data_IF_651734573963
#
_entry.id   IF_651734573963
#
_cell.length_a   1.000
_cell.length_b   1.000
_cell.length_c   1.000
_cell.angle_alpha   90.00
_cell.angle_beta   90.00
_cell.angle_gamma   90.00
#
_symmetry.space_group_name_H-M   'P 1'
#
loop_
_entity.id
_entity.type
_entity.pdbx_description
1 polymer ?
#
# COMPACT_ATOMS: atom_id res chain seq x y z
N UNK A 1 -49.75 -30.94 -65.93
CA UNK A 1 -49.51 -31.01 -64.18
C UNK A 1 -47.85 -31.11 -63.99
N UNK A 2 -47.20 -32.47 -64.44
CA UNK A 2 -45.80 -32.60 -64.39
C UNK A 2 -44.93 -31.21 -64.98
N UNK A 3 -44.93 -30.35 -66.24
CA UNK A 3 -44.02 -29.18 -66.46
C UNK A 3 -44.45 -28.42 -65.28
N UNK A 4 -45.33 -28.18 -64.68
CA UNK A 4 -45.66 -27.27 -63.31
C UNK A 4 -44.71 -27.57 -62.23
N UNK A 5 -44.72 -28.74 -61.91
CA UNK A 5 -43.82 -29.28 -60.86
C UNK A 5 -42.21 -29.58 -61.30
N UNK A 6 -42.29 -29.52 -62.65
CA UNK A 6 -40.43 -29.35 -62.70
C UNK A 6 -39.71 -28.24 -63.06
N UNK A 7 -41.09 -27.31 -63.56
CA UNK A 7 -40.80 -25.74 -63.35
C UNK A 7 -40.75 -24.89 -61.63
N UNK A 8 -41.52 -25.70 -61.28
CA UNK A 8 -41.16 -25.31 -59.03
C UNK A 8 -39.97 -25.64 -58.78
N UNK A 9 -40.02 -26.81 -59.10
CA UNK A 9 -38.44 -27.56 -58.60
C UNK A 9 -37.23 -26.59 -58.92
N UNK A 10 -37.13 -26.65 -60.53
CA UNK A 10 -36.09 -25.69 -60.92
C UNK A 10 -35.87 -24.21 -60.14
N UNK A 11 -36.85 -23.86 -59.76
CA UNK A 11 -37.32 -22.51 -58.79
C UNK A 11 -37.23 -22.29 -57.70
N UNK A 12 -37.37 -23.86 -56.91
CA UNK A 12 -37.01 -24.05 -55.98
C UNK A 12 -35.14 -24.04 -55.15
N UNK A 13 -34.38 -25.16 -56.11
CA UNK A 13 -33.04 -24.97 -56.19
C UNK A 13 -32.39 -23.22 -56.88
N UNK A 14 -32.73 -22.84 -57.92
CA UNK A 14 -32.80 -21.45 -57.78
C UNK A 14 -32.37 -20.57 -56.81
N UNK A 15 -33.50 -20.72 -55.93
CA UNK A 15 -33.51 -19.82 -54.32
C UNK A 15 -32.80 -20.39 -53.82
N UNK A 16 -32.53 -21.83 -53.78
CA UNK A 16 -31.75 -22.64 -52.17
C UNK A 16 -30.04 -22.05 -52.81
N UNK A 17 -29.79 -21.82 -53.93
CA UNK A 17 -28.29 -21.36 -54.92
C UNK A 17 -28.39 -20.04 -54.30
N UNK A 18 -29.65 -18.99 -54.68
CA UNK A 18 -29.52 -17.36 -53.69
C UNK A 18 -29.00 -17.82 -52.51
N UNK A 19 -29.93 -18.34 -51.32
CA UNK A 19 -29.97 -18.06 -50.15
C UNK A 19 -28.38 -18.79 -49.59
N UNK A 20 -27.78 -19.56 -50.54
CA UNK A 20 -26.42 -20.23 -49.91
C UNK A 20 -25.53 -19.20 -50.54
N UNK A 21 -25.55 -18.57 -51.68
CA UNK A 21 -24.52 -17.42 -52.00
C UNK A 21 -25.17 -16.36 -50.91
N UNK A 22 -26.12 -15.99 -50.54
CA UNK A 22 -26.45 -14.35 -49.69
C UNK A 22 -25.90 -15.04 -48.13
N UNK A 23 -25.82 -16.31 -47.95
CA UNK A 23 -25.19 -16.89 -46.56
C UNK A 23 -23.67 -17.05 -46.66
N UNK A 24 -23.06 -17.18 -47.44
CA UNK A 24 -22.06 -17.14 -48.21
C UNK A 24 -21.33 -15.49 -48.03
N UNK A 25 -21.85 -14.70 -48.70
CA UNK A 25 -21.95 -13.40 -48.66
C UNK A 25 -22.08 -12.67 -46.97
N UNK A 26 -23.25 -12.83 -46.53
CA UNK A 26 -23.27 -12.60 -45.04
C UNK A 26 -22.08 -13.29 -43.95
N UNK A 27 -21.67 -14.39 -44.56
CA UNK A 27 -20.66 -15.03 -43.66
C UNK A 27 -19.13 -14.04 -44.09
N UNK A 28 -18.93 -14.31 -45.59
CA UNK A 28 -17.92 -13.47 -45.96
C UNK A 28 -17.96 -11.51 -45.11
N UNK A 29 -19.08 -11.09 -45.09
CA UNK A 29 -19.28 -9.94 -44.58
C UNK A 29 -18.55 -9.64 -43.27
N UNK A 30 -19.22 -10.43 -42.10
CA UNK A 30 -18.82 -10.44 -41.10
C UNK A 30 -17.09 -11.36 -40.70
N UNK A 31 -16.52 -12.19 -41.75
CA UNK A 31 -15.16 -12.18 -42.00
C UNK A 31 -13.94 -11.56 -42.31
N UNK A 32 -14.30 -10.82 -42.84
CA UNK A 32 -13.55 -9.10 -42.80
C UNK A 32 -12.94 -8.67 -42.14
N UNK A 33 -14.11 -8.66 -40.99
CA UNK A 33 -13.50 -7.63 -39.62
C UNK A 33 -13.13 -8.19 -39.11
N UNK A 34 -12.42 -9.65 -38.93
CA UNK A 34 -11.74 -10.69 -38.10
C UNK A 34 -10.04 -10.96 -38.06
N UNK A 35 -9.68 -10.14 -39.34
CA UNK A 35 -8.36 -9.85 -39.36
C UNK A 35 -7.62 -8.25 -39.99
N UNK A 36 -8.28 -7.64 -39.14
CA UNK A 36 -8.12 -6.52 -38.87
C UNK A 36 -6.54 -5.74 -38.58
N UNK A 37 -5.25 -5.50 -38.76
CA UNK A 37 -3.96 -5.59 -37.82
C UNK A 37 -3.24 -6.60 -38.47
N UNK A 38 -3.84 -7.74 -39.07
CA UNK A 38 -3.02 -8.97 -39.87
C UNK A 38 -2.24 -8.36 -41.44
N UNK A 39 -1.49 -9.21 -41.07
CA UNK A 39 -0.22 -8.87 -42.57
C UNK A 39 -0.81 -10.06 -43.24
N UNK A 40 -0.74 -11.38 -42.53
CA UNK A 40 -0.99 -12.56 -43.24
C UNK A 40 -2.35 -13.36 -42.43
N UNK A 41 -3.00 -13.77 -43.44
CA UNK A 41 -4.64 -14.26 -42.82
C UNK A 41 -5.15 -15.03 -43.13
N UNK A 42 -5.01 -16.31 -42.05
CA UNK A 42 -5.94 -17.58 -42.94
C UNK A 42 -7.04 -17.70 -42.11
N UNK A 43 -7.94 -18.52 -42.89
CA UNK A 43 -9.60 -18.87 -42.80
C UNK A 43 -9.60 -19.57 -41.62
N UNK A 44 -8.70 -20.54 -41.56
CA UNK A 44 -8.54 -21.73 -40.23
C UNK A 44 -8.09 -21.43 -39.00
N UNK A 45 -6.70 -20.90 -38.83
CA UNK A 45 -5.55 -20.24 -38.12
C UNK A 45 -5.95 -18.57 -37.66
N UNK A 46 -6.66 -18.30 -38.22
CA UNK A 46 -6.91 -16.10 -38.16
C UNK A 46 -5.44 -15.98 -38.60
N UNK A 47 -4.62 -15.01 -37.93
CA UNK A 47 -3.74 -14.12 -37.97
C UNK A 47 -2.68 -14.94 -37.57
N UNK A 48 -1.69 -15.30 -38.71
CA UNK A 48 -0.05 -15.89 -38.53
C UNK A 48 0.91 -14.85 -38.48
N UNK A 49 0.72 -13.24 -39.39
CA UNK A 49 1.63 -12.76 -38.73
C UNK A 49 0.85 -11.08 -38.24
N UNK A 50 1.42 -10.12 -37.52
CA UNK A 50 0.58 -9.42 -37.18
C UNK A 50 1.55 -8.05 -37.82
N UNK A 51 1.28 -6.82 -37.92
CA UNK A 51 2.02 -5.52 -38.17
C UNK A 51 2.69 -5.25 -36.86
N UNK A 52 3.79 -4.84 -37.44
CA UNK A 52 5.11 -4.52 -36.35
C UNK A 52 4.58 -3.78 -34.96
N UNK A 53 3.59 -2.99 -34.45
CA UNK A 53 3.21 -2.61 -33.84
C UNK A 53 2.15 -3.48 -32.80
N UNK A 54 1.65 -4.24 -33.47
CA UNK A 54 0.75 -5.01 -32.68
C UNK A 54 1.33 -6.48 -32.06
N UNK A 55 0.91 -7.11 -31.07
CA UNK A 55 0.82 -8.27 -30.74
C UNK A 55 0.04 -9.80 -31.02
N UNK A 56 0.68 -10.75 -31.40
CA UNK A 56 0.00 -11.78 -31.64
C UNK A 56 -0.49 -12.75 -30.67
N UNK A 57 -1.76 -12.65 -30.85
CA UNK A 57 -2.61 -13.37 -29.48
C UNK A 57 -2.94 -14.77 -30.17
N UNK A 58 -2.53 -16.33 -29.54
CA UNK A 58 -3.35 -17.21 -29.87
C UNK A 58 -4.49 -17.53 -29.05
N UNK A 59 -5.51 -17.57 -29.40
CA UNK A 59 -6.54 -17.67 -28.96
C UNK A 59 -7.03 -18.95 -28.91
N UNK A 60 -7.75 -19.86 -27.88
CA UNK A 60 -8.11 -21.72 -27.74
C UNK A 60 -9.77 -21.53 -27.67
N UNK A 61 -10.33 -21.63 -28.57
CA UNK A 61 -11.69 -22.40 -28.59
C UNK A 61 -11.64 -23.51 -28.54
N UNK A 62 -12.43 -24.78 -27.84
CA UNK A 62 -11.90 -26.10 -27.94
C UNK A 62 -10.85 -26.67 -28.41
N UNK A 63 -10.85 -27.75 -29.47
CA UNK A 63 -9.95 -28.07 -30.46
C UNK A 63 -8.98 -26.94 -30.98
N UNK A 64 -9.60 -25.98 -31.41
CA UNK A 64 -9.43 -24.94 -32.72
C UNK A 64 -8.26 -23.55 -31.78
N UNK A 65 -7.43 -23.37 -32.46
CA UNK A 65 -6.20 -21.96 -32.27
C UNK A 65 -6.29 -21.44 -33.86
N UNK A 66 -6.77 -20.05 -32.89
CA UNK A 66 -6.25 -18.95 -34.23
C UNK A 66 -5.89 -17.48 -33.49
N UNK A 67 -4.98 -17.18 -34.47
CA UNK A 67 -4.43 -16.22 -34.22
C UNK A 67 -5.35 -14.89 -34.58
N UNK A 68 -4.74 -13.72 -33.34
CA UNK A 68 -5.49 -12.12 -33.13
C UNK A 68 -4.42 -11.31 -33.06
N UNK A 69 -4.52 -10.20 -33.89
CA UNK A 69 -3.75 -9.12 -33.45
C UNK A 69 -4.02 -8.10 -32.77
N UNK A 70 -3.31 -7.50 -31.30
CA UNK A 70 -4.19 -6.39 -30.59
C UNK A 70 -2.80 -5.58 -29.47
N UNK A 71 -3.46 -4.29 -29.64
CA UNK A 71 -2.52 -3.43 -29.28
C UNK A 71 -1.48 -4.08 -27.83
N UNK A 72 -2.84 -4.37 -27.22
CA UNK A 72 -2.19 -5.20 -25.75
C UNK A 72 -2.87 -6.12 -25.06
N UNK A 73 -2.00 -6.54 -24.65
CA UNK A 73 -1.94 -8.17 -24.23
C UNK A 73 -3.16 -8.23 -23.24
N UNK A 74 -4.26 -9.15 -23.27
CA UNK A 74 -4.97 -9.38 -22.36
C UNK A 74 -4.60 -9.67 -21.04
N UNK A 75 -5.68 -9.03 -19.69
CA UNK A 75 -5.10 -10.18 -18.80
C UNK A 75 -4.91 -11.50 -18.87
N UNK A 76 -3.59 -11.68 -17.50
CA UNK A 76 -2.78 -13.38 -17.70
C UNK A 76 -2.05 -13.20 -18.71
N UNK A 77 -1.65 -12.28 -19.56
CA UNK A 77 -0.80 -12.32 -20.75
C UNK A 77 0.23 -11.17 -20.85
N UNK A 78 1.48 -11.45 -21.20
CA UNK A 78 2.19 -10.60 -21.13
C UNK A 78 3.00 -10.10 -22.71
N UNK A 79 3.32 -8.70 -22.96
CA UNK A 79 4.04 -8.95 -24.40
C UNK A 79 5.30 -8.70 -24.45
N UNK A 80 5.61 -10.02 -25.23
CA UNK A 80 7.13 -9.94 -25.66
C UNK A 80 7.36 -9.71 -27.13
N UNK A 81 8.52 -8.56 -26.89
CA UNK A 81 8.78 -8.13 -28.49
C UNK A 81 10.08 -8.90 -28.70
N UNK A 82 9.59 -10.13 -30.13
CA UNK A 82 10.72 -10.89 -30.90
C UNK A 82 10.99 -9.90 -31.95
N UNK A 83 11.99 -10.94 -32.37
CA UNK A 83 12.80 -10.14 -33.82
C UNK A 83 12.01 -10.32 -34.96
N UNK A 84 11.05 -11.32 -34.36
CA UNK A 84 10.69 -11.46 -36.16
C UNK A 84 8.70 -10.87 -35.63
N UNK A 85 8.28 -11.87 -34.25
CA UNK A 85 7.08 -11.54 -34.60
C UNK A 85 6.48 -11.36 -32.47
N UNK A 86 6.06 -10.02 -32.35
CA UNK A 86 5.76 -9.46 -31.41
C UNK A 86 4.33 -10.78 -31.00
N UNK A 87 4.37 -11.13 -29.29
CA UNK A 87 3.54 -12.22 -29.15
C UNK A 87 2.81 -12.18 -27.60
N UNK A 88 2.01 -12.16 -27.35
CA UNK A 88 1.18 -12.26 -26.51
C UNK A 88 1.48 -13.84 -25.42
N UNK A 89 2.56 -14.20 -24.71
CA UNK A 89 2.53 -15.00 -23.57
C UNK A 89 2.14 -14.82 -22.38
N UNK A 90 1.09 -16.54 -22.08
CA UNK A 90 0.18 -15.96 -20.78
C UNK A 90 1.77 -16.11 -19.62
N UNK A 91 1.04 -15.61 -18.50
CA UNK A 91 1.67 -15.66 -17.03
C UNK A 91 2.12 -16.89 -16.69
N UNK A 92 3.08 -17.45 -15.58
CA UNK A 92 3.32 -18.48 -15.59
C UNK A 92 2.41 -19.19 -14.54
N UNK A 93 2.14 -18.08 -13.77
CA UNK A 93 1.34 -18.42 -12.07
C UNK A 93 -0.17 -18.39 -12.36
N UNK A 94 -0.85 -18.93 -12.74
CA UNK A 94 -2.37 -18.94 -12.10
C UNK A 94 -3.08 -18.39 -11.54
N UNK A 95 -2.40 -18.14 -10.39
CA UNK A 95 -2.50 -16.88 -9.24
C UNK A 95 -2.27 -15.36 -9.48
N UNK A 96 -1.71 -15.09 -10.71
CA UNK A 96 -1.36 -13.59 -11.05
C UNK A 96 -2.12 -13.45 -12.05
N UNK A 97 -3.05 -12.43 -11.69
CA UNK A 97 -3.73 -10.95 -13.05
C UNK A 97 -2.67 -10.35 -13.82
N UNK A 98 -1.87 -9.79 -13.67
CA UNK A 98 -1.01 -9.19 -14.68
C UNK A 98 0.45 -10.04 -14.31
N UNK A 99 0.93 -9.93 -15.23
CA UNK A 99 2.00 -10.47 -14.54
C UNK A 99 3.91 -9.38 -16.01
N UNK A 100 4.88 -8.75 -15.40
CA UNK A 100 5.70 -8.04 -16.28
C UNK A 100 6.40 -9.11 -17.47
N UNK A 101 6.77 -10.63 -16.60
CA UNK A 101 7.72 -11.35 -17.54
C UNK A 101 6.95 -12.86 -17.23
N UNK A 102 7.44 -13.99 -17.49
CA UNK A 102 6.68 -14.92 -17.45
C UNK A 102 6.84 -15.26 -15.88
N UNK A 103 8.01 -15.18 -14.70
CA UNK A 103 8.02 -15.35 -13.31
C UNK A 103 7.79 -14.19 -12.24
N UNK A 104 7.66 -13.04 -12.96
CA UNK A 104 7.17 -11.84 -12.75
C UNK A 104 6.21 -11.46 -12.16
N UNK A 105 5.18 -11.27 -11.53
CA UNK A 105 3.74 -11.05 -11.18
C UNK A 105 3.65 -9.59 -11.14
N UNK A 106 3.08 -8.50 -11.32
CA UNK A 106 2.67 -7.18 -11.03
C UNK A 106 1.71 -7.09 -10.17
N UNK A 107 0.01 -7.99 -10.22
CA UNK A 107 -1.10 -7.72 -9.91
C UNK A 107 -1.46 -9.28 -9.58
N UNK A 108 -1.63 -9.60 -8.34
CA UNK A 108 -2.33 -11.09 -7.85
C UNK A 108 -3.60 -11.03 -7.91
N UNK A 109 -4.14 -12.00 -8.16
CA UNK A 109 -5.99 -12.20 -8.50
C UNK A 109 -6.07 -12.38 -6.75
N UNK A 110 -7.59 -11.96 -6.60
CA UNK A 110 -8.05 -12.00 -5.26
C UNK A 110 -7.85 -13.31 -4.37
N UNK A 111 -7.30 -12.76 -3.25
CA UNK A 111 -6.94 -13.56 -1.86
C UNK A 111 -5.67 -14.42 -1.82
N UNK A 112 -5.06 -13.73 -2.99
CA UNK A 112 -3.43 -13.78 -2.98
C UNK A 112 -2.66 -12.15 -2.54
N UNK A 113 -1.30 -12.74 -1.57
CA UNK A 113 -0.86 -11.50 -1.60
C UNK A 113 0.69 -11.29 -2.37
N UNK A 114 1.34 -10.19 -2.93
CA UNK A 114 2.23 -10.25 -3.77
C UNK A 114 3.46 -10.66 -3.15
N UNK A 115 4.23 -10.75 -3.27
CA UNK A 115 6.01 -10.92 -2.64
C UNK A 115 6.65 -11.14 -3.78
N UNK A 116 8.00 -10.29 -3.95
CA UNK A 116 8.71 -10.39 -4.77
C UNK A 116 8.70 -10.67 -6.23
N UNK A 117 7.55 -10.41 -6.48
CA UNK A 117 7.15 -10.69 -8.06
C UNK A 117 6.10 -11.90 -8.17
N UNK A 118 5.74 -12.97 -7.02
CA UNK A 118 5.15 -14.32 -6.82
C UNK A 118 3.95 -13.95 -5.90
N UNK A 119 3.01 -14.41 -6.04
CA UNK A 119 1.44 -14.60 -5.66
C UNK A 119 1.11 -16.12 -4.51
N UNK A 120 0.91 -15.93 -3.60
CA UNK A 120 1.15 -16.63 -2.06
C UNK A 120 -0.39 -16.55 -1.35
N UNK A 121 -1.09 -17.69 -1.07
CA UNK A 121 -2.23 -17.34 -0.60
C UNK A 121 -1.87 -16.76 1.22
N UNK A 122 -0.82 -16.93 1.89
CA UNK A 122 -0.28 -16.55 3.16
C UNK A 122 1.24 -15.67 2.50
N UNK A 123 1.37 -14.81 3.30
CA UNK A 123 2.85 -14.43 3.55
C UNK A 123 3.69 -14.83 4.08
N UNK A 124 5.09 -15.63 3.26
CA UNK A 124 5.85 -16.43 3.73
C UNK A 124 6.80 -15.85 5.22
N UNK A 125 7.13 -16.46 5.89
CA UNK A 125 8.00 -16.29 7.32
C UNK A 125 9.02 -15.07 7.29
N UNK A 126 8.96 -14.30 8.02
CA UNK A 126 9.41 -12.63 8.15
C UNK A 126 8.83 -11.66 7.19
N UNK A 127 7.96 -11.97 7.08
CA UNK A 127 7.13 -10.85 6.21
C UNK A 127 5.70 -10.88 6.85
N UNK A 128 5.15 -9.71 6.73
CA UNK A 128 3.60 -9.18 6.77
C UNK A 128 3.01 -8.78 5.81
N UNK A 129 1.29 -9.00 6.05
CA UNK A 129 0.68 -8.38 5.48
C UNK A 129 0.24 -7.03 4.95
N UNK A 130 0.59 -5.78 4.55
CA UNK A 130 0.21 -4.40 4.19
C UNK A 130 -1.32 -4.30 4.51
N UNK A 131 -1.83 -3.53 5.56
CA UNK A 131 -3.05 -3.46 5.50
C UNK A 131 -3.31 -2.22 4.42
N UNK A 132 -4.16 -2.91 3.90
CA UNK A 132 -4.70 -1.65 2.21
C UNK A 132 -4.28 -2.46 0.81
N UNK A 133 -2.99 -3.12 0.96
CA UNK A 133 -2.50 -3.03 -0.60
C UNK A 133 -1.90 -4.60 -0.91
N UNK A 134 -2.43 -5.53 -0.02
CA UNK A 134 -2.49 -6.84 -0.36
C UNK A 134 -0.87 -7.37 -0.39
N UNK A 135 -0.04 -6.89 -0.20
CA UNK A 135 1.88 -7.14 -0.38
C UNK A 135 2.04 -7.43 1.10
N UNK A 136 3.18 -8.62 0.73
CA UNK A 136 4.12 -9.23 1.74
C UNK A 136 4.96 -7.84 1.72
N UNK A 137 5.15 -6.78 2.69
CA UNK A 137 6.64 -6.85 3.27
C UNK A 137 7.21 -7.39 4.03
N UNK A 138 8.42 -7.01 4.40
CA UNK A 138 9.68 -7.97 5.28
C UNK A 138 8.79 -7.00 6.50
N UNK A 139 8.78 -8.08 7.40
CA UNK A 139 8.72 -7.71 8.99
C UNK A 139 10.49 -7.81 9.34
N UNK A 140 11.04 -6.10 10.10
CA UNK A 140 12.13 -6.32 10.50
C UNK A 140 12.18 -6.64 12.11
N UNK A 141 12.67 -7.92 12.25
CA UNK A 141 12.78 -8.60 13.45
C UNK A 141 14.11 -6.92 14.46
N UNK A 142 13.63 -6.44 15.22
CA UNK A 142 14.76 -5.56 15.68
C UNK A 142 15.24 -6.60 17.19
N UNK A 143 16.37 -6.15 17.46
CA UNK A 143 17.43 -6.56 17.87
C UNK A 143 17.78 -6.49 19.48
N UNK A 144 18.12 -6.89 20.69
CA UNK A 144 17.64 -6.97 21.79
C UNK A 144 17.89 -5.20 22.28
N UNK A 145 17.22 -5.43 23.31
CA UNK A 145 17.25 -3.69 24.13
C UNK A 145 18.16 -3.58 24.46
N UNK A 146 18.58 -2.69 24.53
CA UNK A 146 19.60 -1.80 25.77
C UNK A 146 19.25 -2.39 27.38
N UNK A 147 20.43 -1.60 27.55
CA UNK A 147 19.80 -1.31 29.35
C UNK A 147 19.33 -0.18 29.39
N UNK A 148 18.26 0.17 30.73
CA UNK A 148 17.60 1.19 30.96
C UNK A 148 18.56 2.69 31.37
N UNK A 149 18.41 3.59 30.53
CA UNK A 149 19.00 5.03 31.14
C UNK A 149 18.67 5.25 32.58
N UNK A 150 19.81 6.42 33.18
CA UNK A 150 19.39 6.15 34.56
C UNK A 150 18.10 7.21 34.01
N UNK A 151 17.47 7.17 35.38
CA UNK A 151 15.93 7.90 35.44
C UNK A 151 16.28 9.45 35.44
N UNK A 152 15.94 10.00 34.72
CA UNK A 152 15.82 11.68 34.36
C UNK A 152 14.61 12.53 34.26
N UNK A 153 14.58 13.67 35.13
CA UNK A 153 13.17 14.65 34.54
C UNK A 153 13.82 16.11 33.99
N UNK A 154 13.26 16.07 32.85
CA UNK A 154 13.98 17.24 32.24
C UNK A 154 15.35 17.47 32.07
N UNK A 155 15.79 16.18 31.66
CA UNK A 155 17.55 15.86 31.45
C UNK A 155 18.23 16.13 33.01
N UNK A 156 17.59 16.15 34.30
CA UNK A 156 18.47 15.86 34.96
C UNK A 156 18.41 15.08 35.91
N UNK A 157 19.07 14.47 36.32
CA UNK A 157 18.88 13.18 37.18
C UNK A 157 18.94 13.31 39.30
N UNK A 158 17.84 14.59 38.82
CA UNK A 158 16.98 14.97 40.49
C UNK A 158 16.31 14.99 40.14
N UNK A 159 14.30 14.85 40.85
CA UNK A 159 13.22 15.42 40.51
C UNK A 159 12.48 15.22 41.45
N UNK A 160 11.73 15.89 41.87
CA UNK A 160 10.42 15.46 42.51
C UNK A 160 10.13 14.10 43.30
N UNK A 161 9.63 13.24 42.52
CA UNK A 161 8.88 12.13 42.21
C UNK A 161 9.13 11.30 41.52
N UNK A 162 8.78 11.34 40.45
CA UNK A 162 9.01 10.66 38.89
C UNK A 162 9.96 11.09 37.90
N UNK A 163 10.44 10.19 37.48
CA UNK A 163 11.29 10.68 35.92
C UNK A 163 11.09 9.94 35.26
N UNK A 164 11.89 9.88 33.90
CA UNK A 164 11.69 9.03 32.91
C UNK A 164 13.18 8.13 32.32
N UNK A 165 12.99 6.91 32.12
CA UNK A 165 13.78 6.54 31.88
C UNK A 165 13.76 6.00 30.20
N UNK A 166 14.50 5.71 29.43
CA UNK A 166 14.44 5.07 28.43
C UNK A 166 15.43 4.42 27.27
N UNK A 167 15.01 3.21 27.09
CA UNK A 167 16.14 2.31 26.20
C UNK A 167 15.61 2.70 24.85
N UNK A 168 17.03 1.59 24.38
CA UNK A 168 16.71 1.71 22.54
C UNK A 168 16.99 0.80 22.11
N UNK A 169 16.79 -0.04 20.90
CA UNK A 169 17.50 -1.22 20.24
C UNK A 169 17.30 -0.86 18.57
N UNK A 170 18.32 -1.64 18.48
CA UNK A 170 19.11 -1.09 17.00
C UNK A 170 17.95 -2.51 16.54
N UNK A 171 18.00 -2.35 15.06
CA UNK A 171 17.89 -3.22 13.75
C UNK A 171 18.97 -3.37 13.22
N UNK A 172 19.00 -4.70 12.76
CA UNK A 172 19.98 -5.40 12.11
C UNK A 172 20.26 -5.13 10.61
N UNK A 173 21.70 -4.71 10.35
CA UNK A 173 21.75 -3.13 9.35
C UNK A 173 21.33 -3.77 8.11
N UNK A 174 20.93 -5.30 7.63
CA UNK A 174 19.72 -5.92 6.61
C UNK A 174 18.54 -5.54 6.61
N UNK A 175 18.26 -4.54 7.64
CA UNK A 175 16.59 -4.58 7.36
C UNK A 175 16.52 -2.88 7.31
N UNK A 176 17.77 -1.82 7.36
CA UNK A 176 17.82 -0.92 7.15
C UNK A 176 17.37 -0.07 6.11
N UNK A 177 18.33 -0.88 4.87
CA UNK A 177 17.81 -0.82 3.58
C UNK A 177 17.15 -1.22 2.40
N UNK A 178 16.06 -2.08 3.01
CA UNK A 178 14.95 -1.97 2.43
C UNK A 178 13.80 -1.34 3.60
N UNK A 179 12.80 -0.47 2.82
CA UNK A 179 11.68 0.14 3.25
C UNK A 179 10.81 -0.62 4.52
N UNK A 180 11.46 -1.27 5.28
CA UNK A 180 10.86 -2.12 6.32
C UNK A 180 10.00 -1.28 7.52
N UNK A 181 8.90 -1.52 7.68
CA UNK A 181 8.10 -0.63 9.13
C UNK A 181 8.37 -1.14 10.30
N UNK A 182 9.82 -1.16 10.72
CA UNK A 182 10.16 -1.79 11.93
C UNK A 182 9.57 -1.09 13.32
N UNK A 183 8.99 -2.08 14.08
CA UNK A 183 8.27 -1.71 15.22
C UNK A 183 9.32 -0.68 15.99
N UNK A 184 8.39 0.26 17.33
CA UNK A 184 9.16 1.03 17.96
C UNK A 184 11.04 0.59 18.57
N UNK A 185 11.52 1.58 18.19
CA UNK A 185 13.05 1.77 17.88
C UNK A 185 13.78 2.31 19.61
N UNK A 186 12.65 2.99 20.82
CA UNK A 186 12.61 3.45 21.63
C UNK A 186 11.40 3.40 22.32
N UNK A 187 12.43 2.70 23.93
CA UNK A 187 10.61 2.75 24.50
C UNK A 187 10.77 3.54 26.03
N UNK A 188 9.86 4.06 26.58
CA UNK A 188 10.33 5.08 27.33
C UNK A 188 9.18 4.54 28.98
N UNK A 189 9.75 4.86 29.80
CA UNK A 189 8.91 4.41 31.32
C UNK A 189 9.37 5.44 32.17
N UNK A 190 8.20 5.64 33.22
CA UNK A 190 8.39 6.69 33.97
C UNK A 190 8.73 5.39 35.44
N UNK A 191 9.62 6.08 35.78
CA UNK A 191 10.88 5.61 36.86
C UNK A 191 10.84 6.78 38.29
N UNK A 192 10.75 6.29 39.54
CA UNK A 192 10.90 6.96 40.71
C UNK A 192 12.22 7.67 40.76
N UNK A 193 12.16 8.69 41.24
CA UNK A 193 13.88 9.59 41.66
C UNK A 193 14.15 9.27 42.63
N UNK A 194 15.44 9.19 42.93
CA UNK A 194 16.17 8.86 43.98
C UNK A 194 16.82 10.13 44.89
N UNK A 195 16.52 11.01 44.13
CA UNK A 195 17.65 12.71 44.48
C UNK A 195 16.74 13.79 44.46
N UNK A 196 16.29 14.05 45.11
CA UNK A 196 15.49 15.69 44.97
C UNK A 196 16.63 16.80 44.42
N UNK A 197 16.26 17.79 43.90
CA UNK A 197 17.39 18.45 43.13
C UNK A 197 17.58 19.66 44.02
N UNK A 198 18.81 20.08 44.82
CA UNK A 198 19.49 21.17 45.18
C UNK A 198 18.74 22.10 44.81
N UNK A 199 17.95 22.51 45.96
CA UNK A 199 17.71 23.91 45.43
C UNK A 199 15.53 24.47 45.60
N UNK A 200 15.01 22.86 45.63
CA UNK A 200 13.97 22.82 46.47
C UNK A 200 14.07 22.72 48.38
N UNK A 201 13.95 24.33 48.52
CA UNK A 201 14.56 24.51 49.82
C UNK A 201 13.01 23.87 50.49
N UNK A 202 13.54 22.81 51.53
CA UNK A 202 12.44 22.17 52.68
C UNK A 202 12.89 23.09 53.56
N UNK A 203 11.93 24.25 53.74
CA UNK A 203 11.62 24.78 55.11
C UNK A 203 10.85 23.18 56.20
N UNK A 204 11.93 22.84 56.67
CA UNK A 204 11.69 21.70 57.75
C UNK A 204 11.43 22.88 58.57
N UNK A 205 10.02 23.23 59.31
CA UNK A 205 9.59 23.77 60.47
C UNK A 205 9.60 22.72 61.27
N UNK A 206 10.54 23.10 61.92
CA UNK A 206 10.80 22.22 63.73
C UNK A 206 9.75 21.98 64.58
N UNK A 207 9.54 21.80 65.20
CA UNK A 207 8.33 21.22 66.68
C UNK A 207 7.93 22.95 66.96
N UNK A 208 6.29 23.08 67.17
CA UNK A 208 5.93 23.53 68.20
C UNK A 208 4.52 23.62 67.93
N UNK A 209 4.20 23.63 69.25
CA UNK A 209 2.50 22.93 69.45
C UNK A 209 0.93 23.76 68.82
N UNK A 210 0.43 22.65 68.28
CA UNK A 210 -1.13 22.86 68.25
C UNK A 210 -1.69 23.79 67.55
N UNK A 211 -2.61 23.21 66.47
CA UNK A 211 -3.73 23.74 65.76
C UNK A 211 -4.38 22.67 65.05
N UNK A 212 -5.71 22.31 64.71
CA UNK A 212 -6.24 21.46 63.98
C UNK A 212 -6.76 22.30 62.77
N UNK A 213 -6.47 22.11 61.48
CA UNK A 213 -6.95 21.64 60.40
C UNK A 213 -6.75 21.12 59.37
N UNK A 214 -7.48 20.53 58.62
CA UNK A 214 -8.09 19.94 57.19
C UNK A 214 -6.66 19.67 56.46
N UNK A 215 -6.95 17.63 56.19
CA UNK A 215 -5.98 17.20 54.95
C UNK A 215 -6.39 17.88 53.76
N UNK A 216 -5.59 18.74 53.18
CA UNK A 216 -5.69 18.97 51.54
C UNK A 216 -4.83 18.38 51.20
N UNK A 217 -4.80 17.27 50.20
CA UNK A 217 -3.61 16.69 49.41
C UNK A 217 -3.11 17.95 47.92
N UNK A 218 -2.12 18.45 48.79
CA UNK A 218 -1.42 19.65 47.74
C UNK A 218 -0.70 18.73 47.31
N UNK A 219 -0.43 18.51 45.46
CA UNK A 219 0.23 18.13 44.66
C UNK A 219 1.28 19.19 44.83
N UNK A 220 2.81 18.59 45.63
CA UNK A 220 3.98 19.76 45.73
C UNK A 220 4.63 19.57 44.10
N UNK A 221 3.89 21.08 43.34
CA UNK A 221 4.96 21.25 42.12
C UNK A 221 6.50 21.86 42.18
N UNK A 222 6.90 20.88 41.47
CA UNK A 222 8.14 21.16 41.32
C UNK A 222 8.46 22.60 41.23
N UNK A 223 8.86 23.43 41.14
CA UNK A 223 8.80 24.84 40.91
C UNK A 223 9.92 25.22 39.81
N UNK A 224 9.20 25.63 39.10
CA UNK A 224 9.88 25.95 37.66
C UNK A 224 10.19 27.71 37.82
N UNK A 225 11.58 28.06 38.72
CA UNK A 225 12.09 29.27 39.00
C UNK A 225 11.87 29.70 37.46
N UNK A 226 10.87 30.31 37.27
CA UNK A 226 10.78 31.64 36.33
C UNK A 226 11.28 32.91 36.86
N UNK A 227 12.45 33.30 36.67
CA UNK A 227 12.79 34.54 37.08
C UNK A 227 11.97 35.81 36.51
N UNK A 228 11.01 36.37 37.88
CA UNK A 228 10.42 37.45 37.16
C UNK A 228 11.30 38.67 36.94
N UNK A 229 11.23 39.25 35.67
CA UNK A 229 11.52 40.42 35.46
C UNK A 229 10.48 41.18 35.52
N UNK A 230 10.52 42.35 36.57
CA UNK A 230 9.69 43.18 36.53
C UNK A 230 8.58 43.75 35.17
N UNK A 231 7.58 43.86 35.31
CA UNK A 231 7.00 44.43 34.49
C UNK A 231 5.40 44.48 34.67
N UNK A 232 5.05 46.13 34.84
CA UNK A 232 3.45 46.76 35.31
C UNK A 232 2.30 46.31 34.21
N UNK A 233 1.46 45.77 34.59
CA UNK A 233 0.56 46.14 33.46
C UNK A 233 -0.97 45.13 33.73
N UNK A 234 -1.58 46.00 34.13
CA UNK A 234 -3.37 45.65 34.41
C UNK A 234 -4.38 44.50 34.21
N UNK A 235 -5.30 44.14 35.01
CA UNK A 235 -6.45 43.20 34.95
C UNK A 235 -6.79 42.98 33.90
N UNK A 236 -7.09 42.09 34.12
CA UNK A 236 -8.60 41.26 33.31
C UNK A 236 -9.07 40.26 33.69
N UNK A 237 -10.37 40.44 34.66
CA UNK A 237 -11.44 39.15 35.09
C UNK A 237 -11.33 38.26 33.59
N UNK A 238 -11.64 37.14 33.02
CA UNK A 238 -12.59 36.67 32.67
C UNK A 238 -12.67 35.42 33.27
N UNK A 239 -13.83 34.68 33.22
CA UNK A 239 -14.32 33.01 33.99
C UNK A 239 -14.03 31.93 33.04
N UNK A 240 -14.32 30.50 33.58
CA UNK A 240 -14.11 29.33 32.84
C UNK A 240 -15.31 29.17 31.64
N UNK A 241 -15.33 28.28 31.18
CA UNK A 241 -16.03 27.15 30.84
C UNK A 241 -15.21 26.08 30.82
N UNK A 242 -16.34 24.94 30.47
CA UNK A 242 -15.83 23.36 30.62
C UNK A 242 -15.88 23.21 29.62
N UNK A 243 -14.93 21.96 28.89
CA UNK A 243 -15.32 20.66 28.19
C UNK A 243 -15.23 20.16 27.14
N UNK A 244 -14.79 19.75 26.53
CA UNK A 244 -14.96 18.81 25.19
C UNK A 244 -14.86 19.10 23.55
N UNK A 245 -13.84 19.08 22.75
CA UNK A 245 -13.23 18.09 22.28
C UNK A 245 -12.89 17.99 20.89
N UNK A 246 -11.70 17.11 20.04
CA UNK A 246 -11.35 16.71 18.88
C UNK A 246 -10.68 17.84 17.81
N UNK A 247 -9.83 17.21 17.16
CA UNK A 247 -9.60 17.73 15.43
C UNK A 247 -9.12 18.79 15.44
N UNK A 248 -7.94 18.91 14.43
CA UNK A 248 -7.19 19.21 13.55
C UNK A 248 -5.89 19.91 12.92
N UNK A 249 -4.90 19.03 13.52
CA UNK A 249 -3.21 19.88 12.98
C UNK A 249 -3.54 20.53 11.79
N UNK A 250 -3.15 21.70 11.73
CA UNK A 250 -2.37 22.55 10.81
C UNK A 250 -1.55 22.57 10.67
N UNK A 251 -0.54 22.12 9.70
CA UNK A 251 0.91 22.03 9.31
C UNK A 251 1.58 23.92 8.90
N UNK A 252 2.22 24.30 9.23
CA UNK A 252 2.71 25.21 8.39
C UNK A 252 4.07 25.50 9.31
N UNK A 253 5.19 24.91 8.82
CA UNK A 253 6.12 25.37 7.95
C UNK A 253 6.51 27.37 8.56
N UNK A 254 8.02 27.00 8.55
CA UNK A 254 9.29 27.87 8.33
C UNK A 254 10.15 28.09 9.21
N UNK A 255 11.63 27.72 8.44
CA UNK A 255 12.70 28.75 8.34
C UNK A 255 13.44 29.15 9.22
N UNK A 256 14.42 28.73 9.94
CA UNK A 256 15.85 29.52 10.41
C UNK A 256 16.07 30.03 9.78
N UNK A 257 16.20 31.38 10.31
CA UNK A 257 17.25 32.12 9.39
C UNK A 257 18.42 32.95 10.25
N UNK A 258 19.88 32.03 9.71
CA UNK A 258 20.97 32.56 10.58
C UNK A 258 21.71 33.47 9.52
N UNK A 259 21.91 34.79 9.90
CA UNK A 259 22.97 35.28 9.55
C UNK A 259 23.46 36.48 11.10
N UNK A 260 24.66 36.88 11.23
CA UNK A 260 25.20 37.88 10.79
C UNK A 260 25.86 37.98 9.78
#
# INVERSE_FOLDING_TARGET
>A
MQWIIFMLLLFISSMEMLTQNRWKKQVSASLLENCTGCVLCSEDNGCITCHHRLFLLIWRDGIRQYGMCVHTCPPGYFGVRGLEVNRCTKCRSPSCESCFSRDFCMKCKDKFYLYKGQCFRQCPPGTAAQPGTRECQETCEPGPWSEWSACTHESRTCGCKWGVETRVREVPEAAREERAACPALQETRRCRMKKHCPGGEHHAAGAGDGFASLRSESEGRCGTTVAAGSGSGQRAMLSSPKHFEILGKAVISGTCAEQP
#
